data_IF_427975415841
#
_entry.id   IF_427975415841
#
_cell.length_a   1.000
_cell.length_b   1.000
_cell.length_c   1.000
_cell.angle_alpha   90.00
_cell.angle_beta   90.00
_cell.angle_gamma   90.00
#
_symmetry.space_group_name_H-M   'P 1'
#
loop_
_entity.id
_entity.type
_entity.pdbx_description
1 polymer ?
#
# COMPACT_ATOMS: atom_id res chain seq x y z
N UNK A 1 -13.41 -10.48 15.57
CA UNK A 1 -12.55 -10.28 14.32
C UNK A 1 -13.04 -11.39 12.96
N UNK A 2 -13.62 -10.81 12.07
CA UNK A 2 -13.92 -12.13 10.82
C UNK A 2 -12.75 -12.10 9.81
N UNK A 3 -12.13 -12.80 9.84
CA UNK A 3 -10.78 -13.07 8.97
C UNK A 3 -11.48 -13.35 7.29
N UNK A 4 -12.27 -14.16 6.64
CA UNK A 4 -12.70 -13.87 5.58
C UNK A 4 -13.01 -12.66 4.66
N UNK A 5 -13.58 -11.26 5.74
CA UNK A 5 -13.84 -10.48 5.68
C UNK A 5 -12.67 -9.21 5.61
N UNK A 6 -11.20 -9.57 6.32
CA UNK A 6 -10.28 -9.45 5.75
C UNK A 6 -9.52 -9.17 4.92
N UNK A 7 -9.96 -10.74 4.56
CA UNK A 7 -9.01 -11.12 3.21
C UNK A 7 -9.09 -10.52 2.25
N UNK A 8 -10.86 -10.69 2.22
CA UNK A 8 -11.78 -9.93 1.06
C UNK A 8 -11.38 -8.35 1.02
N UNK A 9 -10.80 -7.65 1.84
CA UNK A 9 -10.75 -6.64 2.29
C UNK A 9 -9.18 -6.14 1.60
N UNK A 10 -8.36 -7.21 2.05
CA UNK A 10 -6.85 -7.34 1.85
C UNK A 10 -7.00 -7.23 -0.06
N UNK A 11 -7.24 -8.27 -0.39
CA UNK A 11 -7.18 -8.60 -2.13
C UNK A 11 -7.87 -7.16 -2.49
N UNK A 12 -9.18 -6.76 -2.63
CA UNK A 12 -9.84 -5.88 -3.22
C UNK A 12 -8.72 -4.23 -3.12
N UNK A 13 -7.99 -4.43 -1.70
CA UNK A 13 -7.10 -3.15 -1.76
C UNK A 13 -5.40 -3.36 -2.46
N UNK A 14 -4.91 -4.51 -2.78
CA UNK A 14 -3.88 -5.21 -3.06
C UNK A 14 -4.58 -4.94 -5.10
N UNK A 15 -5.40 -4.87 -5.12
CA UNK A 15 -5.49 -4.76 -6.22
C UNK A 15 -5.35 -3.41 -6.79
N UNK A 16 -6.11 -2.61 -6.10
CA UNK A 16 -6.16 -1.08 -5.84
C UNK A 16 -4.69 -0.42 -5.93
N UNK A 17 -3.99 -1.20 -5.00
CA UNK A 17 -2.58 -0.82 -4.80
C UNK A 17 -1.78 -0.74 -6.26
N UNK A 18 -2.20 -2.48 -6.92
CA UNK A 18 -1.37 -2.57 -8.05
C UNK A 18 -1.68 -1.89 -9.62
N UNK A 19 -2.97 -1.54 -9.45
CA UNK A 19 -3.36 -0.64 -10.98
C UNK A 19 -2.69 0.73 -10.54
N UNK A 20 -2.66 1.17 -9.09
CA UNK A 20 -2.15 2.83 -8.54
C UNK A 20 -1.26 2.50 -9.23
N UNK A 21 0.04 1.51 -8.09
CA UNK A 21 1.18 1.22 -8.99
C UNK A 21 1.54 1.22 -10.27
N UNK A 22 0.93 0.36 -10.87
CA UNK A 22 1.02 0.57 -12.59
C UNK A 22 0.81 1.91 -13.24
N UNK A 23 -0.11 2.74 -12.79
CA UNK A 23 -0.09 3.90 -13.19
C UNK A 23 0.33 5.22 -13.09
N UNK A 24 1.11 5.23 -12.24
CA UNK A 24 1.93 6.21 -11.41
C UNK A 24 3.56 5.60 -11.71
N UNK A 25 3.72 4.91 -10.69
CA UNK A 25 5.07 4.32 -11.16
C UNK A 25 5.83 3.51 -12.62
N UNK A 26 4.29 2.77 -12.77
CA UNK A 26 5.06 2.29 -14.22
C UNK A 26 4.83 2.93 -15.58
N UNK A 27 3.88 4.12 -15.33
CA UNK A 27 3.62 4.74 -15.98
C UNK A 27 3.77 6.29 -15.99
N UNK A 28 3.73 7.13 -15.25
CA UNK A 28 3.65 8.64 -14.74
C UNK A 28 4.92 8.98 -15.05
N UNK A 29 5.98 8.31 -13.84
CA UNK A 29 7.01 8.44 -13.17
C UNK A 29 8.26 7.55 -14.26
N UNK A 30 7.79 6.62 -14.43
CA UNK A 30 8.75 5.66 -15.42
C UNK A 30 9.65 6.03 -15.42
N UNK A 31 9.94 7.52 -16.46
CA UNK A 31 11.11 8.47 -16.80
C UNK A 31 12.20 8.44 -16.33
N UNK A 32 11.35 8.64 -14.81
CA UNK A 32 12.47 9.26 -13.58
C UNK A 32 13.40 8.13 -12.87
N UNK A 33 13.18 7.33 -13.29
CA UNK A 33 13.51 5.83 -12.99
C UNK A 33 15.08 5.66 -13.46
N UNK A 34 15.27 6.19 -14.53
CA UNK A 34 16.64 6.28 -15.43
C UNK A 34 17.49 6.93 -14.87
N UNK A 35 17.09 7.90 -13.97
CA UNK A 35 18.46 8.86 -13.27
C UNK A 35 18.87 7.76 -11.73
N UNK A 36 18.18 6.39 -11.50
CA UNK A 36 19.07 5.50 -10.50
C UNK A 36 18.56 4.23 -11.15
N UNK A 37 19.03 3.99 -12.51
CA UNK A 37 18.77 2.65 -12.78
C UNK A 37 19.81 1.85 -12.37
N UNK A 38 20.81 1.75 -12.00
CA UNK A 38 22.01 1.01 -11.50
C UNK A 38 21.42 0.71 -9.95
N UNK A 39 20.38 1.37 -9.23
CA UNK A 39 19.79 0.65 -8.10
C UNK A 39 19.14 -0.58 -7.93
N UNK A 40 18.25 -0.80 -9.13
CA UNK A 40 16.71 -0.94 -9.91
C UNK A 40 17.44 -2.39 -10.80
N UNK A 41 16.95 -4.02 -9.92
CA UNK A 41 17.21 -4.72 -11.08
C UNK A 41 16.65 -4.61 -12.59
N UNK A 42 17.29 -5.45 -13.67
CA UNK A 42 16.54 -5.64 -15.07
C UNK A 42 15.60 -5.61 -14.80
N UNK A 43 14.63 -5.33 -16.13
CA UNK A 43 13.14 -5.46 -16.12
C UNK A 43 12.63 -7.82 -16.08
N UNK A 44 13.67 -8.10 -16.98
CA UNK A 44 13.51 -9.27 -16.47
C UNK A 44 13.85 -10.29 -15.09
N UNK A 45 14.60 -9.86 -14.27
CA UNK A 45 15.02 -10.17 -13.42
C UNK A 45 13.41 -9.23 -12.29
N UNK A 46 13.11 -8.43 -12.73
CA UNK A 46 12.22 -7.60 -11.88
C UNK A 46 10.67 -8.59 -11.93
N UNK A 47 10.82 -8.83 -13.50
CA UNK A 47 9.69 -10.00 -13.48
C UNK A 47 9.23 -11.47 -12.86
N UNK A 48 10.52 -11.88 -12.36
CA UNK A 48 11.13 -12.87 -11.89
C UNK A 48 10.62 -13.13 -10.51
N UNK A 49 11.05 -11.60 -9.94
CA UNK A 49 10.55 -11.67 -8.36
C UNK A 49 9.39 -10.70 -8.54
N UNK A 50 8.38 -10.44 -9.06
CA UNK A 50 7.13 -10.02 -9.31
C UNK A 50 5.84 -10.93 -8.07
N UNK A 51 6.29 -12.12 -8.29
CA UNK A 51 5.24 -12.87 -7.83
C UNK A 51 6.06 -12.84 -5.69
N UNK A 52 6.55 -12.90 -5.67
CA UNK A 52 7.00 -12.20 -4.29
C UNK A 52 6.80 -11.04 -3.96
N UNK A 53 6.86 -9.90 -4.76
CA UNK A 53 6.61 -9.02 -4.36
C UNK A 53 4.57 -8.56 -4.00
N UNK A 54 4.32 -9.28 -4.90
CA UNK A 54 2.76 -9.35 -4.82
C UNK A 54 2.44 -10.20 -3.78
N UNK A 55 3.14 -11.09 -3.42
CA UNK A 55 2.80 -11.79 -1.38
C UNK A 55 3.21 -11.23 -0.71
N UNK A 56 4.12 -10.82 -0.72
CA UNK A 56 4.99 -9.33 0.26
C UNK A 56 3.69 -8.02 0.48
N UNK A 57 2.81 -7.77 -0.38
CA UNK A 57 2.25 -6.64 -0.28
C UNK A 57 0.85 -7.07 0.09
N UNK A 58 0.26 -8.28 -0.17
CA UNK A 58 -0.85 -9.02 -0.08
C UNK A 58 -0.94 -9.32 1.28
N UNK A 59 0.20 -9.70 1.81
CA UNK A 59 0.30 -10.41 3.45
C UNK A 59 0.50 -9.19 4.11
N UNK A 60 1.31 -8.07 3.50
CA UNK A 60 1.11 -6.54 4.15
C UNK A 60 -0.48 -6.16 4.46
N UNK A 61 -0.86 -5.90 3.49
CA UNK A 61 -2.68 -5.65 3.26
C UNK A 61 -3.26 -6.20 4.24
N UNK A 62 -2.96 -7.62 4.14
CA UNK A 62 -3.80 -8.60 5.38
C UNK A 62 -3.79 -7.81 6.40
N UNK A 63 -2.53 -7.58 6.94
CA UNK A 63 -2.17 -7.30 8.46
C UNK A 63 -2.64 -6.10 8.66
N UNK A 64 -2.49 -5.21 7.49
CA UNK A 64 -3.16 -4.06 7.78
C UNK A 64 -4.62 -3.84 7.73
N UNK A 65 -5.23 -4.57 7.13
CA UNK A 65 -6.44 -5.15 7.45
C UNK A 65 -7.09 -5.31 8.85
N UNK A 66 -6.00 -6.50 9.36
CA UNK A 66 -6.54 -6.98 10.57
C UNK A 66 -6.17 -5.59 11.58
N UNK A 67 -5.11 -5.08 11.46
CA UNK A 67 -4.96 -3.58 12.50
C UNK A 67 -5.88 -2.55 12.52
N UNK A 68 -6.46 -2.15 11.26
CA UNK A 68 -7.98 -2.01 10.96
C UNK A 68 -8.95 -2.31 11.64
N UNK A 69 -9.01 -3.77 11.47
CA UNK A 69 -10.68 -4.39 12.03
C UNK A 69 -10.79 -4.02 13.76
N UNK A 70 -9.26 -3.88 14.08
CA UNK A 70 -8.90 -3.85 15.46
C UNK A 70 -9.46 -1.97 15.83
N UNK A 71 -8.95 -1.06 15.33
CA UNK A 71 -9.17 0.03 15.50
C UNK A 71 -10.60 0.93 14.97
N UNK A 72 -11.05 0.22 14.33
CA UNK A 72 -12.60 0.57 13.71
C UNK A 72 -13.65 0.42 14.71
N UNK A 73 -13.50 -0.23 15.71
CA UNK A 73 -14.39 -0.32 16.84
C UNK A 73 -15.60 -0.76 16.55
N UNK A 74 -15.75 -1.84 15.58
CA UNK A 74 -17.31 -2.45 14.48
C UNK A 74 -18.03 -1.24 14.02
N UNK A 75 -17.33 0.19 13.68
CA UNK A 75 -17.68 1.22 12.77
C UNK A 75 -16.81 1.26 11.29
N UNK A 76 -17.38 0.57 10.21
CA UNK A 76 -16.59 0.28 9.25
C UNK A 76 -16.94 1.38 7.82
N UNK A 77 -15.99 2.63 7.61
CA UNK A 77 -16.29 3.41 6.28
C UNK A 77 -15.77 4.04 5.62
N UNK A 78 -15.68 4.61 4.45
CA UNK A 78 -14.91 5.29 3.52
C UNK A 78 -14.38 6.41 4.67
N UNK A 79 -14.14 6.79 5.19
CA UNK A 79 -14.19 7.57 6.11
C UNK A 79 -13.20 7.25 7.21
N UNK A 80 -13.37 6.15 7.63
CA UNK A 80 -12.52 6.08 8.93
C UNK A 80 -11.40 5.34 8.21
N UNK A 81 -11.64 4.27 7.04
CA UNK A 81 -10.66 3.51 6.04
C UNK A 81 -9.85 4.93 5.61
N UNK A 82 -9.93 6.16 5.10
CA UNK A 82 -9.45 6.96 4.65
C UNK A 82 -8.31 7.53 5.96
N UNK A 83 -8.73 7.97 7.04
CA UNK A 83 -8.05 7.93 8.03
C UNK A 83 -7.15 7.18 8.34
N UNK A 84 -6.91 5.63 8.65
CA UNK A 84 -6.60 4.70 8.56
C UNK A 84 -5.62 4.88 7.79
N UNK A 85 -6.09 4.65 5.80
CA UNK A 85 -4.75 5.48 4.98
C UNK A 85 -3.89 6.15 4.87
N UNK A 86 -4.50 7.48 5.42
CA UNK A 86 -3.41 8.70 5.85
C UNK A 86 -2.19 8.29 6.96
N UNK A 87 -2.58 7.83 8.39
CA UNK A 87 -1.51 7.39 9.03
C UNK A 87 -0.82 6.44 8.87
N UNK A 88 -1.57 5.17 7.94
CA UNK A 88 -0.68 4.41 7.32
C UNK A 88 0.53 4.54 6.08
N UNK A 89 -0.12 5.77 5.41
CA UNK A 89 0.47 5.98 3.87
C UNK A 89 1.66 7.04 5.14
N UNK A 90 1.38 7.98 5.69
CA UNK A 90 2.44 8.64 6.23
C UNK A 90 3.73 8.10 7.18
N UNK A 91 3.21 6.89 7.67
CA UNK A 91 4.25 6.13 8.55
C UNK A 91 5.08 5.09 7.24
N UNK A 92 4.66 4.72 6.03
CA UNK A 92 5.30 3.63 5.22
C UNK A 92 6.12 4.68 4.62
N UNK A 93 5.45 6.03 3.96
CA UNK A 93 6.58 6.88 3.38
C UNK A 93 7.88 7.56 4.45
N UNK A 94 7.72 7.62 5.45
CA UNK A 94 8.75 8.10 6.10
C UNK A 94 9.72 6.86 6.31
N UNK A 95 9.00 5.91 6.72
CA UNK A 95 10.00 4.64 7.42
C UNK A 95 11.03 3.68 6.08
N UNK A 96 9.90 3.32 5.03
CA UNK A 96 10.29 2.83 3.93
C UNK A 96 11.06 3.82 2.81
N UNK A 97 10.14 4.96 2.25
CA UNK A 97 10.73 5.29 0.60
C UNK A 97 11.55 6.69 1.92
N UNK A 98 11.27 7.31 2.22
CA UNK A 98 12.44 8.49 2.70
C UNK A 98 13.63 8.12 3.24
N UNK A 99 13.04 6.66 4.12
CA UNK A 99 14.39 5.86 4.76
C UNK A 99 15.92 5.46 3.30
N UNK A 100 15.36 5.21 2.52
CA UNK A 100 15.65 4.57 0.88
C UNK A 100 16.40 5.75 0.60
N UNK A 101 15.89 7.06 0.50
CA UNK A 101 16.67 8.58 -0.08
C UNK A 101 18.32 8.31 0.13
N UNK A 102 17.81 8.15 2.06
CA UNK A 102 19.11 8.50 2.87
C UNK A 102 20.35 7.06 2.53
N UNK A 103 19.41 5.55 2.16
CA UNK A 103 20.51 4.43 2.43
C UNK A 103 21.21 4.46 0.84
N UNK A 104 19.94 4.71 0.12
CA UNK A 104 20.37 4.26 -0.99
C UNK A 104 20.96 5.54 -2.46
N UNK A 105 21.60 4.87 -3.41
CA UNK A 105 22.22 6.11 -3.94
C UNK A 105 21.10 6.34 -5.41
N UNK A 106 19.99 7.17 -4.68
CA UNK A 106 18.22 7.63 -5.34
C UNK A 106 18.92 8.99 -5.89
N UNK A 107 18.41 9.41 -6.77
CA UNK A 107 18.13 10.72 -6.92
C UNK A 107 17.12 11.06 -6.19
N UNK A 108 17.57 12.68 -5.32
CA UNK A 108 16.14 13.11 -4.89
C UNK A 108 15.11 13.26 -5.65
N UNK A 109 15.04 13.72 -6.39
CA UNK A 109 13.44 13.92 -7.27
C UNK A 109 12.80 12.56 -7.52
N UNK A 110 13.56 11.46 -8.28
CA UNK A 110 12.77 10.01 -7.67
C UNK A 110 12.41 10.05 -6.60
N UNK A 111 13.01 10.02 -5.50
CA UNK A 111 13.20 9.37 -4.12
C UNK A 111 11.52 10.40 -3.65
N UNK A 112 11.46 11.21 -4.12
CA UNK A 112 10.77 12.56 -3.46
C UNK A 112 8.97 11.72 -4.34
N UNK A 113 8.79 11.33 -5.80
CA UNK A 113 8.20 11.01 -6.63
C UNK A 113 7.77 9.65 -5.95
N UNK A 114 8.58 8.79 -5.79
CA UNK A 114 7.99 7.86 -5.17
C UNK A 114 7.72 7.60 -3.14
N UNK A 115 7.81 8.58 -2.98
CA UNK A 115 7.41 8.80 -1.19
C UNK A 115 5.96 9.64 -1.47
N UNK A 116 5.67 10.28 -2.17
CA UNK A 116 4.19 11.24 -2.56
C UNK A 116 3.19 9.47 -3.30
N UNK A 117 4.03 8.97 -4.68
CA UNK A 117 3.45 7.92 -5.09
C UNK A 117 2.97 6.53 -3.73
N UNK A 118 4.20 6.45 -2.83
CA UNK A 118 3.77 5.57 -1.60
C UNK A 118 2.70 5.88 -0.59
N UNK A 119 2.59 7.49 -0.20
CA UNK A 119 1.69 7.86 1.12
C UNK A 119 0.58 7.84 0.24
N UNK A 120 -0.16 8.21 -1.05
CA UNK A 120 -0.94 8.49 -1.93
C UNK A 120 -1.57 6.55 -2.05
N UNK A 121 -0.73 5.82 -2.67
CA UNK A 121 -1.20 4.33 -3.02
C UNK A 121 -1.89 3.73 -1.19
N UNK A 122 -1.01 4.29 -0.12
CA UNK A 122 -1.15 3.80 1.44
C UNK A 122 -3.05 4.49 1.41
N UNK A 123 -3.30 5.57 0.88
CA UNK A 123 -4.37 6.51 1.76
C UNK A 123 -5.50 5.39 0.68
N UNK A 124 -5.17 5.15 -0.63
CA UNK A 124 -5.99 4.29 -1.36
C UNK A 124 -6.50 3.27 -0.98
N UNK A 125 -5.73 2.64 -0.68
CA UNK A 125 -5.34 0.72 -0.15
C UNK A 125 -6.69 1.04 1.65
N UNK A 126 -6.18 2.10 2.28
CA UNK A 126 -6.94 2.44 3.34
C UNK A 126 -8.23 2.73 3.10
N UNK A 127 -8.47 3.47 2.57
CA UNK A 127 -10.30 3.66 2.17
C UNK A 127 -10.69 2.41 1.35
N UNK A 128 -10.40 1.25 0.74
CA UNK A 128 -10.48 0.35 0.02
C UNK A 128 -10.48 -0.55 1.11
N UNK A 129 -9.79 -0.31 1.78
CA UNK A 129 -10.24 -1.53 2.92
C UNK A 129 -10.78 -1.24 4.12
N UNK A 130 -11.26 0.27 4.40
CA UNK A 130 -12.42 0.49 5.19
C UNK A 130 -14.35 0.55 4.08
N UNK A 131 -13.76 0.73 3.22
CA UNK A 131 -15.15 0.62 2.31
C UNK A 131 -15.23 -1.18 2.10
N UNK A 132 -14.56 -1.80 1.83
CA UNK A 132 -15.09 -3.31 1.74
C UNK A 132 -14.92 -4.09 2.84
N UNK A 133 -14.36 -3.98 4.10
CA UNK A 133 -14.51 -4.39 5.29
C UNK A 133 -15.46 -3.84 6.21
N UNK A 134 -16.78 -5.25 6.24
CA UNK A 134 -17.80 -4.85 6.98
C UNK A 134 -17.53 -5.75 8.32
N UNK A 135 -17.46 -5.49 9.57
CA UNK A 135 -17.96 -5.50 10.58
C UNK A 135 -18.94 -6.82 11.03
N UNK A 136 -18.45 -7.64 11.58
CA UNK A 136 -19.67 -8.74 12.29
C UNK A 136 -20.60 -7.37 13.25
N UNK A 137 -21.80 -8.10 13.03
CA UNK A 137 -23.37 -6.87 13.81
C UNK A 137 -22.86 -7.63 15.13
N UNK A 138 -22.88 -6.63 16.51
CA UNK A 138 -22.78 -7.56 17.56
C UNK A 138 -23.86 -8.08 17.94
N UNK A 139 -23.62 -8.95 18.17
CA UNK A 139 -24.42 -10.18 18.68
C UNK A 139 -25.66 -9.94 19.94
N UNK A 140 -26.56 -9.52 19.39
CA UNK A 140 -27.77 -8.64 20.39
C UNK A 140 -27.74 -10.15 21.24
N UNK A 141 -27.10 -9.88 22.46
CA UNK A 141 -27.66 -10.78 24.51
C UNK A 141 -28.19 -9.57 25.00
#
# INVERSE_FOLDING_TARGET
>A
MNYPRIALAAIAATIAFFVYGFLVEGMLIRKDFALSAALYRASDLQMKYMPIGLVSVLVGLFMAGMIYAKWCGGQSSAMTGLQFGLLMGIFVACVHSLSNLVTMNMNLRLGLEITASTFVGWVLAGTVIGLVYKPAAPAVH
#
